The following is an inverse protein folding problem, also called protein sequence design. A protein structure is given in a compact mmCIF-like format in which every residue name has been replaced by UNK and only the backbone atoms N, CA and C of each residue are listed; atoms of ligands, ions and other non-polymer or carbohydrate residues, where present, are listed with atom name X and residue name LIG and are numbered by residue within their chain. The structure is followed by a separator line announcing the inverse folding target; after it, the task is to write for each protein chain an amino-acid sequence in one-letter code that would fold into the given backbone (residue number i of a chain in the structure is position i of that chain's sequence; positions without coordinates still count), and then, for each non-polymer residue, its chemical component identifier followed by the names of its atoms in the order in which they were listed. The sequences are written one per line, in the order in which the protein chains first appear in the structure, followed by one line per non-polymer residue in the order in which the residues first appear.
data_IF_828912599835
#
_entry.id   IF_828912599835
#
_cell.length_a   1.000
_cell.length_b   1.000
_cell.length_c   1.000
_cell.angle_alpha   90.00
_cell.angle_beta   90.00
_cell.angle_gamma   90.00
#
_symmetry.space_group_name_H-M   'P 1'
#
loop_
_entity.id
_entity.type
_entity.pdbx_description
1 polymer ?
#
# COMPACT_ATOMS: atom_id res chain seq x y z
N UNK A 1 -35.03 24.92 -66.47
CA UNK A 1 -33.86 24.82 -66.48
C UNK A 1 -33.83 23.12 -66.24
N UNK A 2 -33.54 22.97 -67.06
CA UNK A 2 -33.05 21.08 -66.84
C UNK A 2 -31.71 21.24 -66.91
N UNK A 3 -31.51 20.58 -65.36
CA UNK A 3 -29.86 20.06 -65.22
C UNK A 3 -29.47 18.47 -66.08
N UNK A 4 -28.73 18.98 -66.46
CA UNK A 4 -28.37 17.37 -67.57
C UNK A 4 -27.40 17.19 -65.97
N UNK A 5 -27.58 15.63 -65.82
CA UNK A 5 -27.00 15.18 -65.00
C UNK A 5 -25.55 14.14 -65.89
N UNK A 6 -24.91 14.79 -65.82
CA UNK A 6 -23.44 14.37 -66.42
C UNK A 6 -23.35 12.52 -65.25
N UNK A 7 -23.57 11.97 -66.11
CA UNK A 7 -22.71 11.02 -65.41
C UNK A 7 -21.12 10.52 -64.84
N UNK A 8 -20.63 9.66 -63.71
CA UNK A 8 -19.27 9.32 -63.52
C UNK A 8 -18.72 8.73 -65.01
N UNK A 9 -17.14 8.99 -64.90
CA UNK A 9 -17.03 7.87 -65.72
C UNK A 9 -16.00 6.91 -65.10
N UNK A 10 -16.32 5.72 -65.37
CA UNK A 10 -15.04 4.46 -64.46
C UNK A 10 -13.57 5.20 -64.07
N UNK A 11 -13.28 5.58 -64.83
CA UNK A 11 -11.71 6.69 -64.79
C UNK A 11 -11.85 7.27 -63.60
N UNK A 12 -13.07 7.95 -63.71
CA UNK A 12 -12.98 9.00 -62.20
C UNK A 12 -13.11 7.95 -60.77
N UNK A 13 -14.31 7.14 -61.23
CA UNK A 13 -14.32 6.28 -59.88
C UNK A 13 -13.44 5.10 -59.64
N UNK A 14 -12.26 5.34 -60.47
CA UNK A 14 -11.28 4.46 -59.86
C UNK A 14 -10.06 5.49 -59.37
N UNK A 15 -9.87 6.29 -60.01
CA UNK A 15 -8.70 7.50 -59.76
C UNK A 15 -9.21 8.23 -57.94
N UNK A 16 -10.96 7.92 -57.36
CA UNK A 16 -11.75 8.53 -56.42
C UNK A 16 -11.20 7.49 -55.28
N UNK A 17 -11.60 6.23 -55.78
CA UNK A 17 -11.18 4.77 -55.03
C UNK A 17 -9.70 4.89 -54.22
N UNK A 18 -8.90 4.76 -55.41
CA UNK A 18 -7.34 4.83 -55.21
C UNK A 18 -6.70 5.62 -54.22
N UNK A 19 -7.70 7.06 -54.42
CA UNK A 19 -6.73 8.32 -53.05
C UNK A 19 -7.57 8.27 -51.89
N UNK A 20 -9.14 7.44 -51.93
CA UNK A 20 -9.56 7.18 -50.57
C UNK A 20 -8.65 5.90 -50.13
N UNK A 21 -8.12 5.52 -50.42
CA UNK A 21 -7.32 3.96 -49.89
C UNK A 21 -6.05 4.60 -48.87
N UNK A 22 -5.52 5.74 -49.75
CA UNK A 22 -4.11 6.35 -49.56
C UNK A 22 -4.74 6.68 -48.77
N UNK A 23 -5.58 7.94 -48.68
CA UNK A 23 -6.15 8.75 -46.92
C UNK A 23 -6.31 7.48 -46.37
N UNK A 24 -7.11 6.50 -46.18
CA UNK A 24 -7.72 5.27 -45.24
C UNK A 24 -6.35 4.94 -44.50
N UNK A 25 -5.68 4.53 -45.41
CA UNK A 25 -4.35 3.64 -45.13
C UNK A 25 -2.82 4.87 -44.02
N UNK A 26 -3.31 6.33 -44.24
CA UNK A 26 -3.03 7.23 -43.53
C UNK A 26 -3.71 7.69 -42.33
N UNK A 27 -4.67 7.39 -42.22
CA UNK A 27 -5.81 7.67 -41.10
C UNK A 27 -5.72 6.42 -40.19
N UNK A 28 -5.58 5.31 -40.89
CA UNK A 28 -5.34 3.66 -39.81
C UNK A 28 -3.96 3.70 -38.94
N UNK A 29 -2.62 4.42 -39.66
CA UNK A 29 -1.26 4.54 -38.78
C UNK A 29 -1.68 5.47 -37.98
N UNK A 30 -1.98 6.36 -37.91
CA UNK A 30 -2.43 7.74 -37.05
C UNK A 30 -3.23 7.46 -35.98
N UNK A 31 -4.30 6.18 -36.23
CA UNK A 31 -5.38 5.79 -34.89
C UNK A 31 -4.42 4.82 -34.38
N UNK A 32 -3.56 4.14 -35.49
CA UNK A 32 -2.75 2.89 -34.59
C UNK A 32 -1.80 2.95 -33.62
N UNK A 33 -1.04 4.72 -33.61
CA UNK A 33 -0.49 5.36 -33.45
C UNK A 33 -0.83 5.82 -32.29
N UNK A 34 -1.83 6.35 -31.66
CA UNK A 34 -2.75 7.24 -30.58
C UNK A 34 -2.92 5.86 -30.47
N UNK A 35 -3.86 5.00 -30.81
CA UNK A 35 -3.89 3.45 -29.39
C UNK A 35 -2.88 3.12 -28.52
N UNK A 36 -1.55 3.46 -29.11
CA UNK A 36 -0.02 2.74 -28.40
C UNK A 36 0.14 3.76 -27.96
N UNK A 37 0.20 4.76 -28.17
CA UNK A 37 0.23 5.86 -27.17
C UNK A 37 -0.44 6.12 -26.08
N UNK A 38 -1.76 5.88 -26.38
CA UNK A 38 -2.70 5.96 -24.77
C UNK A 38 -2.69 4.67 -24.10
N UNK A 39 -1.91 3.36 -24.73
CA UNK A 39 -2.17 2.19 -23.56
C UNK A 39 -0.83 2.47 -23.26
N UNK A 40 0.13 3.41 -23.38
CA UNK A 40 1.50 3.34 -22.92
C UNK A 40 1.39 4.24 -21.50
N UNK A 41 0.60 5.52 -21.99
CA UNK A 41 0.32 6.56 -21.17
C UNK A 41 -0.57 5.99 -19.65
N UNK A 42 -1.87 5.07 -20.07
CA UNK A 42 -2.40 4.35 -19.05
C UNK A 42 -2.08 3.28 -18.58
N UNK A 43 -0.74 2.45 -18.76
CA UNK A 43 -0.15 1.39 -18.21
C UNK A 43 1.13 2.80 -17.02
N UNK A 44 1.39 3.83 -17.86
CA UNK A 44 2.32 4.41 -16.84
C UNK A 44 1.42 4.98 -15.88
N UNK A 45 0.32 5.69 -15.49
CA UNK A 45 -0.31 6.30 -14.96
C UNK A 45 -0.97 4.99 -13.82
N UNK A 46 -1.24 3.79 -14.15
CA UNK A 46 -1.80 2.63 -13.04
C UNK A 46 -0.52 2.28 -12.65
N UNK A 47 0.82 2.21 -13.09
CA UNK A 47 1.70 1.86 -12.09
C UNK A 47 2.28 2.41 -11.23
N UNK A 48 2.17 4.04 -11.67
CA UNK A 48 2.16 5.57 -10.16
C UNK A 48 1.46 5.24 -9.63
N UNK A 49 0.09 4.93 -9.79
CA UNK A 49 -0.64 5.14 -8.95
C UNK A 49 -0.48 3.75 -7.46
N UNK A 50 -0.34 2.94 -8.60
CA UNK A 50 -0.17 1.77 -7.61
C UNK A 50 1.09 1.52 -6.39
N UNK A 51 1.91 2.26 -7.51
CA UNK A 51 3.00 2.63 -6.66
C UNK A 51 2.94 3.25 -5.80
N UNK A 52 2.51 4.32 -5.79
CA UNK A 52 2.12 5.57 -4.95
C UNK A 52 1.31 4.78 -3.65
N UNK A 53 -0.10 4.27 -3.98
CA UNK A 53 -0.63 3.04 -2.60
C UNK A 53 -0.39 2.28 -1.69
N UNK A 54 0.74 1.63 -2.71
CA UNK A 54 1.57 0.48 -1.69
C UNK A 54 2.85 1.47 -0.65
N UNK A 55 3.05 2.37 -1.19
CA UNK A 55 4.15 3.59 -0.28
C UNK A 55 3.28 4.26 0.66
N UNK A 56 2.11 4.44 0.64
CA UNK A 56 1.08 5.12 1.18
C UNK A 56 0.80 4.35 2.51
N UNK A 57 0.54 2.84 2.17
CA UNK A 57 -0.06 1.79 2.96
C UNK A 57 1.01 1.81 3.93
N UNK A 58 1.80 1.16 3.60
CA UNK A 58 3.15 0.58 3.95
C UNK A 58 3.89 1.90 4.98
N UNK A 59 3.51 3.18 4.57
CA UNK A 59 3.74 4.21 5.25
C UNK A 59 3.34 4.71 6.83
N UNK A 60 2.05 4.69 5.92
CA UNK A 60 1.08 4.82 7.43
C UNK A 60 0.77 3.56 8.43
N UNK A 61 1.13 2.39 8.27
CA UNK A 61 1.20 1.61 8.79
C UNK A 61 2.60 1.37 9.84
N UNK A 62 3.76 1.83 9.55
CA UNK A 62 5.36 1.63 9.76
C UNK A 62 5.11 3.03 10.86
N UNK A 63 4.51 4.39 10.36
CA UNK A 63 5.00 5.09 11.20
C UNK A 63 3.89 5.04 12.39
N UNK A 64 3.20 4.57 12.89
CA UNK A 64 2.68 3.89 13.91
C UNK A 64 3.66 3.17 15.07
N UNK A 65 4.57 2.74 14.65
CA UNK A 65 5.34 1.51 15.47
C UNK A 65 5.99 2.02 16.58
N UNK A 66 6.14 1.52 18.04
CA UNK A 66 7.08 1.70 18.86
C UNK A 66 7.91 0.60 18.61
N UNK A 67 9.41 0.76 18.24
CA UNK A 67 10.06 -0.18 18.57
C UNK A 67 10.56 -0.34 20.01
N UNK A 68 10.80 0.75 20.31
CA UNK A 68 10.91 0.15 22.22
C UNK A 68 10.21 -0.69 22.92
N UNK A 69 8.96 -0.56 22.56
CA UNK A 69 7.78 -1.36 22.79
C UNK A 69 7.58 -2.48 22.23
N UNK A 70 8.20 -3.10 21.31
CA UNK A 70 7.89 -4.10 20.61
C UNK A 70 7.43 -4.66 20.13
N UNK A 71 6.99 -3.32 18.93
CA UNK A 71 5.89 -3.27 17.50
C UNK A 71 6.68 -4.18 16.71
N UNK A 72 8.42 -4.46 16.41
CA UNK A 72 8.76 -4.77 15.62
C UNK A 72 9.35 -6.10 16.00
N UNK A 73 8.70 -7.28 15.34
CA UNK A 73 8.64 -8.58 15.55
C UNK A 73 9.66 -9.64 15.06
N UNK A 74 10.12 -9.55 13.77
CA UNK A 74 10.96 -9.67 13.00
C UNK A 74 11.22 -8.46 11.72
N UNK A 75 12.82 -8.19 11.49
CA UNK A 75 13.28 -7.95 10.24
C UNK A 75 13.94 -9.10 9.62
N UNK A 76 13.59 -8.61 8.17
CA UNK A 76 15.00 -8.90 7.08
C UNK A 76 14.49 -7.90 5.47
N UNK A 77 15.62 -8.68 4.83
CA UNK A 77 15.44 -7.23 3.76
C UNK A 77 13.92 -7.28 2.94
N UNK A 78 13.67 -8.14 2.62
CA UNK A 78 12.58 -8.47 1.64
C UNK A 78 11.22 -9.06 2.57
N UNK A 79 11.08 -8.51 3.95
CA UNK A 79 9.92 -8.74 5.11
C UNK A 79 10.07 -7.77 6.40
N UNK A 80 9.54 -7.79 6.61
CA UNK A 80 8.91 -6.91 8.35
C UNK A 80 7.57 -7.74 8.85
N UNK A 81 7.56 -8.17 10.38
CA UNK A 81 6.72 -8.99 10.89
C UNK A 81 6.96 -7.79 12.32
N UNK A 82 5.23 -6.77 12.53
CA UNK A 82 4.82 -5.53 13.08
C UNK A 82 4.08 -5.87 13.67
N UNK A 83 3.17 -6.09 15.26
CA UNK A 83 2.12 -5.08 16.29
C UNK A 83 1.11 -4.09 15.24
N UNK A 84 0.49 -4.33 14.23
CA UNK A 84 -0.17 -3.30 13.66
C UNK A 84 -1.13 -2.53 14.45
N UNK A 85 -1.34 -1.45 14.59
CA UNK A 85 -2.54 -0.87 15.41
C UNK A 85 -3.83 -0.77 14.54
N UNK A 86 -4.44 -0.90 15.12
CA UNK A 86 -5.85 -1.70 14.53
C UNK A 86 -6.94 -0.36 15.42
N UNK A 87 -6.48 -0.15 17.13
CA UNK A 87 -7.87 0.93 17.61
C UNK A 87 -6.86 1.16 18.50
N UNK A 88 -6.69 2.28 19.05
CA UNK A 88 -6.98 3.07 20.28
C UNK A 88 -7.74 3.87 20.64
N UNK A 89 -7.98 3.31 22.32
CA UNK A 89 -8.36 4.06 23.02
C UNK A 89 -7.96 4.80 24.41
N UNK A 90 -8.73 5.17 25.40
CA UNK A 90 -8.67 4.71 26.75
C UNK A 90 -9.66 4.04 27.63
N UNK A 91 -9.37 3.18 28.43
CA UNK A 91 -10.53 2.27 29.29
C UNK A 91 -10.70 3.11 31.08
N UNK A 92 -11.77 2.87 31.24
CA UNK A 92 -12.13 3.87 32.18
C UNK A 92 -12.43 2.88 33.49
N UNK A 93 -11.20 3.46 34.61
CA UNK A 93 -10.56 2.11 35.26
C UNK A 93 -9.78 0.92 35.16
N UNK A 94 -9.60 0.20 36.05
CA UNK A 94 -8.67 -0.99 36.20
C UNK A 94 -9.36 -1.80 34.52
N UNK A 95 -8.26 -2.62 34.12
CA UNK A 95 -8.92 -3.69 32.98
C UNK A 95 -10.13 -4.82 33.32
N UNK A 96 -10.91 -4.15 33.16
CA UNK A 96 -12.49 -5.54 33.47
C UNK A 96 -12.80 -5.78 32.18
N UNK A 97 -13.70 -6.82 32.87
CA UNK A 97 -14.65 -7.45 31.30
C UNK A 97 -16.27 -7.15 32.16
N UNK A 98 -16.86 -6.72 31.26
CA UNK A 98 -16.69 -6.05 29.45
C UNK A 98 -15.66 -4.52 30.06
N UNK A 99 -14.56 -4.65 28.77
CA UNK A 99 -13.82 -3.66 28.68
C UNK A 99 -14.56 -2.00 28.97
N UNK A 100 -14.31 -1.16 29.54
CA UNK A 100 -14.39 0.02 29.56
C UNK A 100 -14.28 0.94 28.55
N UNK A 101 -14.62 1.11 27.48
CA UNK A 101 -14.13 1.94 26.72
C UNK A 101 -14.42 3.68 26.89
N UNK A 102 -13.98 5.29 27.07
CA UNK A 102 -14.07 5.87 26.72
C UNK A 102 -14.06 6.38 24.99
N UNK A 103 -15.44 7.19 25.30
CA UNK A 103 -16.71 6.81 24.11
C UNK A 103 -16.11 8.34 23.30
N UNK A 104 -15.60 9.45 23.51
CA UNK A 104 -14.82 10.36 23.02
C UNK A 104 -13.17 10.14 22.59
N UNK A 105 -12.56 8.80 23.10
CA UNK A 105 -11.19 8.71 22.82
C UNK A 105 -10.77 7.59 22.26
N UNK A 106 -12.15 6.88 21.19
CA UNK A 106 -11.38 5.74 19.77
C UNK A 106 -11.31 6.63 18.90
N UNK A 107 -10.18 5.95 18.20
CA UNK A 107 -9.22 6.28 17.11
C UNK A 107 -9.21 4.91 16.87
N UNK A 108 -9.07 4.82 15.38
CA UNK A 108 -8.41 3.51 14.37
C UNK A 108 -9.11 3.07 12.99
N UNK A 109 -8.93 2.14 12.68
CA UNK A 109 -9.39 1.67 11.70
C UNK A 109 -10.53 0.43 11.62
N UNK A 110 -10.91 -0.05 12.91
CA UNK A 110 -11.67 -0.78 13.11
C UNK A 110 -12.45 -0.40 14.87
N UNK A 111 -13.39 -0.54 15.13
CA UNK A 111 -13.19 -0.95 16.64
C UNK A 111 -12.63 -1.83 17.45
N UNK A 112 -12.92 -1.90 18.89
CA UNK A 112 -12.40 -2.71 19.13
C UNK A 112 -13.63 -4.06 19.38
N UNK A 113 -13.02 -5.47 19.14
CA UNK A 113 -13.63 -6.78 18.92
C UNK A 113 -13.44 -7.73 20.26
N UNK A 114 -14.34 -8.43 20.45
CA UNK A 114 -14.03 -9.87 21.45
C UNK A 114 -12.87 -10.60 20.47
N UNK A 115 -11.97 -10.92 21.06
CA UNK A 115 -10.84 -11.90 20.22
C UNK A 115 -9.91 -10.72 20.35
N UNK A 116 -9.88 -9.87 20.07
CA UNK A 116 -8.58 -8.61 19.62
C UNK A 116 -8.17 -8.83 21.01
N UNK A 117 -6.54 -8.89 20.59
CA UNK A 117 -4.93 -8.27 21.23
C UNK A 117 -5.23 -7.22 21.48
N UNK A 118 -4.61 -6.77 22.74
CA UNK A 118 -4.56 -5.69 23.65
C UNK A 118 -3.24 -5.58 24.30
N UNK A 119 -2.90 -3.98 24.28
CA UNK A 119 -1.88 -3.67 24.50
C UNK A 119 -2.43 -2.92 26.33
N UNK A 120 -2.31 -2.36 27.15
CA UNK A 120 -2.76 -1.94 28.14
C UNK A 120 -1.60 -1.45 28.72
N UNK A 121 -1.46 0.13 29.00
CA UNK A 121 -0.57 1.42 29.54
C UNK A 121 -0.68 0.70 31.05
N UNK A 122 0.64 0.27 31.70
CA UNK A 122 0.76 0.51 33.51
C UNK A 122 1.98 1.05 33.90
N UNK A 123 0.85 2.24 34.37
CA UNK A 123 1.63 3.27 34.75
C UNK A 123 2.70 3.30 36.23
N UNK A 124 2.31 2.04 36.81
CA UNK A 124 3.57 1.54 37.90
C UNK A 124 4.65 0.98 37.53
N UNK A 125 4.48 0.41 36.32
CA UNK A 125 5.72 0.07 35.87
C UNK A 125 6.25 0.60 34.06
N UNK A 126 5.31 1.91 33.89
CA UNK A 126 5.48 2.82 32.90
C UNK A 126 5.92 1.67 31.38
N UNK A 127 4.75 0.66 31.45
CA UNK A 127 5.09 -0.67 30.15
C UNK A 127 4.10 -1.22 29.62
N UNK A 128 3.95 -1.50 28.78
CA UNK A 128 2.67 -1.74 28.10
C UNK A 128 2.75 -3.47 28.44
N UNK A 129 1.34 -3.75 28.54
CA UNK A 129 0.82 -5.29 29.05
C UNK A 129 -0.02 -5.97 27.79
N UNK A 130 0.16 -7.14 27.55
CA UNK A 130 -0.77 -7.54 26.45
C UNK A 130 -2.01 -7.97 27.57
N UNK A 131 -3.09 -8.26 27.02
CA UNK A 131 -4.45 -8.64 27.36
C UNK A 131 -5.32 -8.93 25.95
N UNK A 132 -6.29 -9.81 26.43
CA UNK A 132 -7.09 -9.46 25.40
C UNK A 132 -8.38 -9.35 25.42
N UNK A 133 -9.85 -8.69 24.18
CA UNK A 133 -10.60 -8.39 24.41
C UNK A 133 -11.32 -10.14 24.45
N UNK A 134 -12.49 -10.33 26.23
CA UNK A 134 -12.93 -11.63 26.34
C UNK A 134 -14.30 -11.35 25.88
N UNK A 135 -15.02 -10.11 26.14
CA UNK A 135 -16.41 -9.59 25.85
C UNK A 135 -16.39 -8.36 25.45
N UNK A 136 -18.23 -8.21 24.37
CA UNK A 136 -17.90 -6.77 24.15
C UNK A 136 -18.16 -5.75 24.91
N UNK A 137 -17.08 -4.94 24.18
CA UNK A 137 -16.45 -3.88 25.10
C UNK A 137 -17.78 -3.41 25.05
N UNK A 138 -17.80 -2.04 25.97
CA UNK A 138 -19.25 -0.75 26.48
C UNK A 138 -18.51 0.73 26.39
N UNK A 139 -18.85 1.13 26.00
CA UNK A 139 -18.84 3.13 25.79
C UNK A 139 -18.87 3.54 27.34
N UNK A 140 -18.48 4.07 27.73
CA UNK A 140 -18.67 5.05 28.58
C UNK A 140 -17.84 6.39 28.88
N UNK A 141 -18.49 7.45 29.26
CA UNK A 141 -17.80 8.03 30.14
C UNK A 141 -17.19 8.28 31.41
N UNK A 142 -16.27 8.84 31.72
CA UNK A 142 -15.19 9.02 32.69
C UNK A 142 -14.41 9.90 32.80
N UNK A 143 -14.26 10.37 34.17
CA UNK A 143 -12.96 11.34 33.96
C UNK A 143 -11.46 11.05 33.91
N UNK A 144 -10.53 12.51 33.11
CA UNK A 144 -9.42 12.37 32.73
C UNK A 144 -8.12 11.35 33.59
N UNK A 145 -8.71 11.14 34.86
CA UNK A 145 -7.94 10.52 35.81
C UNK A 145 -8.15 9.24 36.29
N UNK A 146 -8.90 8.79 35.11
CA UNK A 146 -8.97 7.29 35.66
C UNK A 146 -8.92 6.34 34.21
N UNK A 147 -8.27 7.22 33.49
CA UNK A 147 -8.06 6.80 31.92
C UNK A 147 -6.63 5.79 31.95
N UNK A 148 -6.84 5.17 31.16
CA UNK A 148 -5.28 4.27 30.97
C UNK A 148 -5.67 3.89 29.34
N UNK A 149 -4.41 4.31 28.63
CA UNK A 149 -4.24 3.94 27.58
C UNK A 149 -4.17 2.37 26.56
N UNK A 150 -5.34 2.26 25.93
CA UNK A 150 -5.00 0.61 25.41
C UNK A 150 -5.27 0.81 23.70
N UNK A 151 -4.32 -0.07 23.02
CA UNK A 151 -4.29 -0.30 21.90
C UNK A 151 -4.65 -1.76 21.48
N UNK A 152 -5.64 -1.87 20.37
CA UNK A 152 -5.76 -3.32 19.91
C UNK A 152 -5.14 -3.16 18.74
N UNK A 153 -4.19 -4.55 18.48
CA UNK A 153 -3.20 -4.84 17.75
C UNK A 153 -3.23 -6.68 16.68
N UNK A 154 -2.96 -6.26 15.90
CA UNK A 154 -3.12 -7.63 15.00
C UNK A 154 -1.53 -7.88 14.80
N UNK A 155 -0.67 -8.69 14.76
CA UNK A 155 0.23 -9.39 14.00
C UNK A 155 0.43 -9.89 12.56
N UNK A 156 0.86 -8.78 12.13
CA UNK A 156 1.05 -9.24 10.23
C UNK A 156 2.46 -8.76 9.91
N UNK A 157 2.66 -9.92 8.84
CA UNK A 157 3.48 -9.27 8.23
C UNK A 157 4.08 -8.83 6.44
N UNK A 158 4.75 -7.94 6.25
CA UNK A 158 4.70 -7.36 5.29
C UNK A 158 5.47 -8.54 4.07
N UNK A 159 5.69 -8.39 2.85
CA UNK A 159 6.51 -9.24 2.93
C UNK A 159 5.92 -9.56 1.09
N UNK A 160 7.88 -9.80 0.24
CA UNK A 160 7.33 -10.02 -1.32
C UNK A 160 6.94 -11.28 -1.52
N UNK A 161 6.25 -11.73 -2.54
CA UNK A 161 5.92 -13.87 -2.72
C UNK A 161 5.98 -13.51 -4.10
N UNK A 162 5.60 -14.87 -4.48
CA UNK A 162 5.61 -15.11 -5.85
C UNK A 162 4.24 -15.90 -5.90
N UNK A 163 3.26 -15.53 -6.54
CA UNK A 163 1.71 -15.51 -6.83
C UNK A 163 1.72 -16.77 -8.02
N UNK A 164 0.65 -17.70 -8.52
CA UNK A 164 0.15 -18.71 -9.08
C UNK A 164 0.71 -18.22 -10.50
N UNK A 165 0.38 -16.97 -10.66
CA UNK A 165 0.41 -16.81 -12.09
C UNK A 165 1.99 -16.07 -12.27
N UNK A 166 2.86 -16.94 -11.37
CA UNK A 166 4.43 -16.75 -11.56
C UNK A 166 5.11 -14.84 -11.19
N UNK A 167 4.39 -13.68 -10.79
CA UNK A 167 4.33 -12.40 -10.81
C UNK A 167 4.52 -12.55 -9.23
N UNK A 168 5.48 -11.51 -9.00
CA UNK A 168 5.75 -10.77 -7.55
C UNK A 168 4.57 -9.80 -6.80
N UNK A 169 4.19 -9.86 -5.90
CA UNK A 169 3.50 -9.29 -5.15
C UNK A 169 3.98 -8.37 -3.47
N UNK A 170 3.65 -7.84 -3.18
CA UNK A 170 3.96 -7.22 -1.66
C UNK A 170 2.67 -8.13 -1.22
N UNK A 171 2.69 -8.68 -0.02
CA UNK A 171 1.62 -9.81 0.65
C UNK A 171 1.76 -9.14 1.84
N UNK A 172 0.26 -9.24 2.19
CA UNK A 172 0.31 -9.06 3.91
C UNK A 172 0.22 -10.50 4.52
N UNK A 173 0.66 -11.26 5.82
CA UNK A 173 0.43 -11.74 6.32
C UNK A 173 -0.15 -11.63 7.64
N UNK A 174 -1.59 -12.12 7.89
CA UNK A 174 -2.50 -11.97 9.14
C UNK A 174 -2.86 -13.26 9.44
N UNK A 175 -3.72 -13.50 10.56
CA UNK A 175 -4.80 -14.37 11.08
C UNK A 175 -5.23 -15.40 10.18
N UNK A 176 -5.99 -14.37 8.68
CA UNK A 176 -6.61 -14.84 7.92
C UNK A 176 -5.64 -15.46 6.66
N UNK A 177 -4.52 -15.46 6.71
CA UNK A 177 -3.70 -15.45 5.53
C UNK A 177 -2.52 -14.94 4.95
N UNK A 178 -2.34 -15.12 3.50
CA UNK A 178 -1.50 -14.08 3.06
C UNK A 178 -2.14 -13.86 1.54
N UNK A 179 -2.69 -12.57 1.85
CA UNK A 179 -3.70 -11.45 1.18
C UNK A 179 -2.38 -10.43 -0.11
N UNK A 180 -2.67 -10.69 -0.99
CA UNK A 180 -2.11 -8.97 -1.93
C UNK A 180 -2.58 -8.10 -1.75
N UNK A 181 -1.19 -6.90 -1.71
CA UNK A 181 -1.75 -5.55 -1.92
C UNK A 181 -1.56 -4.81 -2.63
N UNK A 182 -0.38 -5.23 -3.07
CA UNK A 182 0.27 -4.65 -4.16
C UNK A 182 1.10 -5.36 -5.18
N UNK A 183 0.99 -4.94 -6.59
CA UNK A 183 1.91 -5.48 -7.78
C UNK A 183 1.46 -5.19 -9.34
N UNK A 184 1.97 -5.88 -9.93
CA UNK A 184 3.14 -7.11 -10.16
C UNK A 184 4.94 -5.89 -9.53
N UNK A 185 5.48 -7.17 -8.79
CA UNK A 185 6.62 -6.19 -8.58
C UNK A 185 8.22 -6.89 -9.40
N UNK A 186 9.02 -5.93 -9.74
CA UNK A 186 10.14 -6.68 -9.93
C UNK A 186 10.61 -8.06 -9.10
N UNK A 187 11.24 -8.67 -9.72
CA UNK A 187 12.35 -9.58 -8.83
C UNK A 187 13.16 -8.66 -7.74
N UNK A 188 13.01 -9.30 -6.47
CA UNK A 188 13.22 -8.64 -5.25
C UNK A 188 13.17 -7.24 -5.10
N UNK A 189 11.73 -6.88 -5.94
CA UNK A 189 11.21 -5.25 -5.44
C UNK A 189 10.60 -4.94 -4.25
N UNK A 190 10.95 -5.75 -3.53
CA UNK A 190 10.28 -4.98 -2.19
C UNK A 190 11.62 -5.19 -1.29
N UNK A 191 12.15 -4.12 -0.77
CA UNK A 191 13.50 -4.04 0.34
C UNK A 191 13.42 -3.21 1.40
N UNK A 192 13.40 -3.56 2.36
CA UNK A 192 13.42 -2.50 3.48
C UNK A 192 14.68 -2.35 4.27
N UNK A 193 15.24 -1.22 4.78
CA UNK A 193 16.51 -1.37 5.75
C UNK A 193 15.79 -0.90 6.60
N UNK A 194 16.87 -1.04 7.81
CA UNK A 194 16.26 -0.49 9.21
C UNK A 194 17.16 0.56 9.48
N UNK A 195 16.78 1.58 10.48
CA UNK A 195 18.13 2.46 10.43
C UNK A 195 17.73 2.93 12.39
N UNK A 196 18.66 3.27 13.35
CA UNK A 196 18.80 3.25 14.79
C UNK A 196 18.78 5.36 15.09
N UNK A 197 18.37 5.44 15.87
CA UNK A 197 18.70 6.98 16.51
C UNK A 197 19.79 7.75 15.77
N UNK A 198 20.76 7.03 15.60
CA UNK A 198 21.98 8.12 15.16
C UNK A 198 21.71 7.68 13.66
N UNK A 199 20.86 7.61 12.84
CA UNK A 199 20.71 7.28 11.43
C UNK A 199 21.88 5.94 10.49
N UNK A 200 22.46 5.22 11.55
CA UNK A 200 22.95 4.17 11.15
C UNK A 200 22.11 2.59 10.50
N UNK A 201 22.63 2.16 10.13
CA UNK A 201 22.03 0.73 9.76
C UNK A 201 21.97 -0.50 11.09
N UNK A 202 20.56 -0.90 11.75
CA UNK A 202 20.74 -1.42 12.56
C UNK A 202 19.84 -3.29 12.48
N UNK A 203 20.17 -4.22 13.16
CA UNK A 203 19.60 -5.59 13.09
C UNK A 203 18.87 -5.55 14.26
N UNK A 204 18.87 -4.62 15.27
CA UNK A 204 18.27 -4.74 16.33
C UNK A 204 16.89 -4.12 17.06
N UNK A 205 15.87 -5.24 16.49
CA UNK A 205 14.32 -4.23 16.73
C UNK A 205 13.90 -3.42 17.39
N UNK A 206 14.34 -3.14 18.67
CA UNK A 206 14.27 -2.16 20.03
C UNK A 206 15.25 -0.97 19.80
N UNK A 207 16.05 -0.62 18.79
CA UNK A 207 16.94 0.32 18.27
C UNK A 207 16.33 0.82 17.19
N UNK A 208 15.57 0.41 16.30
CA UNK A 208 14.95 0.94 15.00
C UNK A 208 14.30 2.83 15.23
N UNK A 209 14.84 3.51 14.67
CA UNK A 209 14.32 4.50 14.46
C UNK A 209 13.74 5.16 13.16
N UNK A 210 13.77 4.71 12.23
CA UNK A 210 13.62 4.47 10.90
C UNK A 210 13.60 3.56 9.98
N UNK A 211 12.97 3.36 9.20
CA UNK A 211 12.40 2.22 8.38
C UNK A 211 12.69 2.90 6.91
N UNK A 212 14.09 2.54 6.14
CA UNK A 212 13.43 2.60 4.43
C UNK A 212 12.92 1.46 3.92
N UNK A 213 12.02 1.92 2.93
CA UNK A 213 11.27 1.36 2.04
C UNK A 213 11.72 1.17 0.61
N UNK A 214 12.11 0.27 0.03
CA UNK A 214 12.12 0.51 -1.28
C UNK A 214 11.08 -0.64 -2.34
N UNK A 215 10.25 -0.56 -3.48
CA UNK A 215 9.37 -0.43 -3.81
C UNK A 215 9.52 -0.42 -5.43
N UNK A 216 9.99 -1.90 -5.74
CA UNK A 216 9.97 -1.35 -7.17
C UNK A 216 8.65 -2.43 -8.14
N UNK A 217 8.08 -1.78 -8.97
CA UNK A 217 7.26 -2.32 -9.73
C UNK A 217 7.16 -2.44 -10.96
N UNK A 218 6.31 -3.62 -12.11
CA UNK A 218 6.41 -3.26 -13.02
C UNK A 218 4.77 -3.20 -13.43
N UNK A 219 4.36 -3.04 -14.99
CA UNK A 219 3.36 -2.85 -15.15
C UNK A 219 2.51 -3.95 -15.45
N UNK A 220 1.66 -3.93 -15.58
CA UNK A 220 0.93 -5.19 -15.55
C UNK A 220 0.72 -5.68 -16.84
N UNK A 221 0.49 -5.10 -18.07
CA UNK A 221 0.74 -5.06 -19.48
C UNK A 221 2.07 -4.98 -19.99
N UNK A 222 2.69 -5.64 -20.99
CA UNK A 222 3.66 -5.02 -21.75
C UNK A 222 3.45 -3.83 -22.63
N UNK A 223 4.23 -3.09 -22.78
CA UNK A 223 3.89 -2.03 -24.27
C UNK A 223 5.25 -2.08 -25.20
N UNK A 224 5.17 -1.52 -26.18
CA UNK A 224 5.79 -1.23 -27.21
C UNK A 224 6.44 0.30 -27.18
N UNK A 225 7.52 0.10 -27.45
CA UNK A 225 8.08 1.53 -27.52
C UNK A 225 9.56 1.00 -28.77
N UNK A 226 9.56 1.96 -29.78
CA UNK A 226 10.71 1.69 -30.47
C UNK A 226 10.81 0.45 -31.23
N UNK A 227 9.50 -0.29 -31.03
CA UNK A 227 10.01 -1.59 -31.87
C UNK A 227 10.16 -2.92 -30.36
N UNK A 228 10.51 -2.45 -29.57
CA UNK A 228 10.89 -3.44 -28.63
C UNK A 228 10.05 -3.45 -27.50
N UNK A 229 8.87 -4.42 -27.40
CA UNK A 229 8.01 -4.87 -26.47
C UNK A 229 8.60 -5.40 -24.83
N UNK A 230 8.47 -4.51 -23.76
CA UNK A 230 8.41 -5.02 -22.56
C UNK A 230 7.86 -4.37 -21.31
N UNK A 231 7.93 -4.79 -20.06
CA UNK A 231 7.65 -4.46 -19.16
C UNK A 231 7.60 -3.06 -18.68
N UNK A 232 6.92 -2.10 -18.58
CA UNK A 232 7.32 -0.82 -18.08
C UNK A 232 7.83 -0.91 -16.56
N UNK A 233 8.65 -0.21 -15.84
CA UNK A 233 9.69 -0.19 -14.48
C UNK A 233 9.14 0.89 -14.13
N UNK A 234 9.03 1.06 -12.76
CA UNK A 234 8.95 2.08 -12.07
C UNK A 234 9.44 1.90 -10.28
N UNK A 235 9.94 2.41 -9.05
CA UNK A 235 10.28 2.69 -8.15
C UNK A 235 10.29 3.66 -7.15
N UNK A 236 9.91 3.11 -6.12
CA UNK A 236 9.25 4.32 -5.19
C UNK A 236 10.77 4.44 -3.96
N UNK A 237 11.45 5.19 -3.63
CA UNK A 237 12.45 5.03 -2.10
C UNK A 237 11.66 5.70 -1.39
N UNK A 238 11.28 5.56 0.10
CA UNK A 238 11.02 6.17 0.93
C UNK A 238 11.55 6.04 2.49
N UNK A 239 11.69 6.88 2.94
CA UNK A 239 11.99 6.51 4.48
C UNK A 239 11.16 6.52 5.44
N UNK A 240 10.86 6.15 6.53
CA UNK A 240 9.42 6.16 7.62
C UNK A 240 10.12 6.47 8.54
N UNK A 241 9.80 7.66 9.44
CA UNK A 241 9.96 7.74 10.72
C UNK A 241 9.36 7.22 11.76
N UNK A 242 9.88 6.40 13.30
CA UNK A 242 8.99 5.87 13.72
C UNK A 242 8.42 6.68 14.68
N UNK A 243 7.33 7.10 14.94
CA UNK A 243 6.25 8.42 15.91
C UNK A 243 7.21 8.16 17.00
N UNK A 244 7.00 7.20 18.13
CA UNK A 244 7.32 6.98 18.80
C UNK A 244 9.04 6.70 19.70
N UNK A 245 9.77 6.60 18.32
CA UNK A 245 11.20 6.66 18.45
C UNK A 245 11.75 7.47 17.44
N UNK A 246 11.82 9.27 17.99
CA UNK A 246 12.72 9.78 17.41
C UNK A 246 14.02 9.50 16.87
N UNK A 247 14.67 10.13 16.29
CA UNK A 247 15.87 10.32 15.71
C UNK A 247 16.63 11.56 16.74
N UNK A 248 17.50 10.73 17.55
CA UNK A 248 17.93 11.40 18.50
C UNK A 248 18.31 13.07 18.27
N UNK A 249 17.99 13.98 18.78
CA UNK A 249 18.27 15.37 18.67
C UNK A 249 19.49 16.03 19.31
#
# INVERSE_FOLDING_TARGET
MSLKSRGFTVLELVLALGLFAVVMAGVSRVLLTQKRLYRELGQRADLSDNLRAAGENLSSELWSLDAVDGDILAMAADSIRIRAQRAFSGTCGPLASPLRLRDDLTFGVRDFAVGDSLLVYSSPDSAWRTSVVTSAPTRVSCPDSLVTPVRSFEVVTYRSYRASDGAYYIGVRDAGGLQPIAGPLAPAGLFFTFFDSSGAPTVVPGAVAAIGVRIQMLSAEPVTRRGVTGLLEDSLVTRVFLRNNPLGS
#
